data_IF_649658433620
#
_entry.id   IF_649658433620
#
_cell.length_a   1.000
_cell.length_b   1.000
_cell.length_c   1.000
_cell.angle_alpha   90.00
_cell.angle_beta   90.00
_cell.angle_gamma   90.00
#
_symmetry.space_group_name_H-M   'P 1'
#
loop_
_entity.id
_entity.type
_entity.pdbx_description
1 polymer ?
#
# COMPACT_ATOMS: atom_id res chain seq x y z
N UNK A 1 40.60 -18.18 33.65
CA UNK A 1 39.01 -18.74 33.17
C UNK A 1 38.32 -19.03 31.57
N UNK A 2 38.56 -19.83 31.13
CA UNK A 2 38.63 -19.97 29.66
C UNK A 2 36.86 -20.25 29.83
N UNK A 3 35.58 -20.45 29.08
CA UNK A 3 34.20 -20.97 29.46
C UNK A 3 33.91 -21.00 28.03
N UNK A 4 34.10 -22.34 27.31
CA UNK A 4 33.99 -22.74 26.15
C UNK A 4 32.31 -22.40 25.27
N UNK A 5 32.78 -22.46 23.57
CA UNK A 5 31.73 -22.55 22.56
C UNK A 5 30.73 -23.94 22.84
N UNK A 6 29.67 -23.99 22.82
CA UNK A 6 28.42 -24.87 22.19
C UNK A 6 28.19 -24.17 20.72
N UNK A 7 28.45 -24.42 20.06
CA UNK A 7 27.67 -24.36 18.45
C UNK A 7 26.87 -25.71 18.44
N UNK A 8 25.56 -25.87 18.56
CA UNK A 8 25.17 -27.11 17.84
C UNK A 8 24.75 -27.23 16.18
N UNK A 9 24.92 -28.12 15.90
CA UNK A 9 24.62 -27.75 14.16
C UNK A 9 23.34 -28.83 13.61
N UNK A 10 22.81 -28.65 12.67
CA UNK A 10 22.40 -29.68 11.52
C UNK A 10 20.90 -30.15 11.86
N UNK A 11 20.62 -30.42 10.66
CA UNK A 11 19.02 -31.28 10.10
C UNK A 11 18.06 -30.60 10.04
N UNK A 12 17.23 -30.92 8.83
CA UNK A 12 17.53 -31.53 7.77
C UNK A 12 16.13 -30.87 6.37
N UNK A 13 16.73 -31.00 5.30
CA UNK A 13 16.05 -31.34 4.20
C UNK A 13 14.87 -32.49 4.29
N UNK A 14 13.77 -31.04 3.89
CA UNK A 14 12.91 -31.76 3.19
C UNK A 14 12.52 -31.93 1.24
N UNK A 15 13.02 -32.98 1.08
CA UNK A 15 12.74 -33.40 -0.57
C UNK A 15 11.00 -32.77 -1.07
N UNK A 16 10.85 -32.00 -2.46
CA UNK A 16 9.96 -32.31 -2.93
C UNK A 16 9.88 -33.75 -3.54
N UNK A 17 8.47 -34.42 -3.45
CA UNK A 17 7.63 -34.77 -5.30
C UNK A 17 6.50 -34.68 -5.18
N UNK A 18 5.67 -33.75 -6.10
CA UNK A 18 4.33 -34.51 -6.94
C UNK A 18 4.18 -33.84 -7.35
N UNK A 19 4.56 -33.49 -9.09
CA UNK A 19 3.66 -33.16 -9.80
C UNK A 19 2.73 -33.95 -10.16
N UNK A 20 1.48 -34.16 -9.84
CA UNK A 20 0.30 -34.54 -10.07
C UNK A 20 -0.35 -34.06 -11.90
N UNK A 21 0.28 -34.74 -12.65
CA UNK A 21 -0.21 -34.94 -13.93
C UNK A 21 -1.77 -35.59 -13.79
N UNK A 22 -2.32 -34.17 -14.09
CA UNK A 22 -3.58 -34.66 -14.69
C UNK A 22 -3.57 -34.12 -16.50
N UNK A 23 -4.31 -35.19 -16.52
CA UNK A 23 -4.92 -35.35 -18.02
C UNK A 23 -5.51 -34.66 -19.41
N UNK A 24 -5.17 -35.00 -20.36
CA UNK A 24 -5.46 -34.36 -21.97
C UNK A 24 -7.05 -33.73 -21.84
N UNK A 25 -7.05 -32.88 -22.28
CA UNK A 25 -8.99 -32.24 -23.04
C UNK A 25 -9.33 -33.48 -23.78
N UNK A 26 -10.79 -33.37 -23.76
CA UNK A 26 -11.26 -33.70 -24.41
C UNK A 26 -12.81 -32.84 -25.29
N UNK A 27 -12.59 -32.40 -25.76
CA UNK A 27 -13.26 -31.99 -27.19
C UNK A 27 -14.18 -30.76 -27.10
N UNK A 28 -14.41 -30.03 -27.90
CA UNK A 28 -14.95 -28.82 -28.31
C UNK A 28 -16.62 -29.58 -28.64
N UNK A 29 -18.03 -29.34 -27.87
CA UNK A 29 -18.95 -29.48 -28.73
C UNK A 29 -19.26 -29.51 -29.99
N UNK A 30 -19.56 -30.22 -30.68
CA UNK A 30 -20.47 -30.50 -31.71
C UNK A 30 -21.30 -28.93 -32.55
N UNK A 31 -20.75 -28.15 -33.88
CA UNK A 31 -21.40 -27.59 -34.58
C UNK A 31 -22.92 -28.22 -34.99
N UNK A 32 -23.57 -27.48 -34.31
CA UNK A 32 -24.95 -27.62 -35.18
C UNK A 32 -25.11 -26.46 -36.13
N UNK A 33 -25.13 -27.01 -37.65
CA UNK A 33 -25.67 -26.08 -38.57
C UNK A 33 -27.35 -25.78 -38.87
N UNK A 34 -27.52 -24.44 -38.13
CA UNK A 34 -28.25 -24.13 -38.53
C UNK A 34 -28.99 -23.26 -39.76
N UNK A 35 -29.73 -23.77 -40.09
CA UNK A 35 -30.39 -23.73 -41.39
C UNK A 35 -30.34 -22.24 -42.05
N UNK A 36 -30.41 -22.37 -43.39
CA UNK A 36 -30.24 -21.45 -44.05
C UNK A 36 -32.02 -20.48 -44.22
N UNK A 37 -31.80 -19.63 -43.81
CA UNK A 37 -33.35 -18.38 -44.58
C UNK A 37 -32.99 -17.49 -45.48
N UNK A 38 -33.60 -17.65 -46.25
CA UNK A 38 -33.47 -16.87 -47.29
C UNK A 38 -34.42 -15.46 -47.46
N UNK A 39 -34.21 -13.90 -47.11
CA UNK A 39 -35.21 -12.80 -47.37
C UNK A 39 -35.00 -12.13 -45.99
N UNK A 40 -34.73 -10.57 -46.36
CA UNK A 40 -35.32 -9.68 -45.62
C UNK A 40 -34.58 -8.78 -45.27
N UNK A 41 -34.34 -7.74 -45.69
CA UNK A 41 -33.79 -6.35 -45.20
C UNK A 41 -32.18 -6.07 -45.02
N UNK A 42 -32.19 -5.39 -45.79
CA UNK A 42 -30.53 -4.67 -45.44
C UNK A 42 -30.30 -4.04 -44.34
N UNK A 43 -30.38 -4.23 -42.86
CA UNK A 43 -29.73 -3.70 -41.68
C UNK A 43 -28.23 -3.85 -42.23
N UNK A 44 -27.95 -2.76 -42.23
CA UNK A 44 -26.67 -2.36 -42.52
C UNK A 44 -25.33 -2.87 -41.31
N UNK A 45 -24.78 -4.04 -40.95
CA UNK A 45 -24.25 -4.54 -40.13
C UNK A 45 -22.94 -3.67 -39.80
N UNK A 46 -22.58 -3.33 -38.24
CA UNK A 46 -21.71 -2.54 -38.31
C UNK A 46 -20.53 -3.17 -38.82
N UNK A 47 -19.95 -2.76 -39.14
CA UNK A 47 -18.49 -3.33 -40.27
C UNK A 47 -17.17 -3.57 -39.30
N UNK A 48 -17.14 -4.86 -39.19
CA UNK A 48 -16.44 -5.54 -37.79
C UNK A 48 -14.77 -5.23 -38.13
N UNK A 49 -14.50 -4.07 -38.69
CA UNK A 49 -12.94 -3.98 -38.86
C UNK A 49 -12.37 -2.74 -37.76
N UNK A 50 -13.39 -2.36 -37.16
CA UNK A 50 -12.55 -1.23 -36.40
C UNK A 50 -12.54 -1.61 -34.62
N UNK A 51 -12.16 -2.83 -34.70
CA UNK A 51 -12.11 -3.10 -33.71
C UNK A 51 -10.01 -3.45 -33.46
N UNK A 52 -9.34 -3.50 -34.71
CA UNK A 52 -8.21 -3.53 -35.17
C UNK A 52 -7.27 -2.18 -35.12
N UNK A 53 -7.81 -1.04 -35.00
CA UNK A 53 -7.27 -0.05 -34.83
C UNK A 53 -6.95 1.07 -33.87
N UNK A 54 -7.96 0.04 -32.42
CA UNK A 54 -7.39 0.78 -31.15
C UNK A 54 -6.15 -0.28 -30.62
N UNK A 55 -5.35 -0.78 -30.85
CA UNK A 55 -4.75 -1.87 -29.97
C UNK A 55 -3.38 -1.05 -30.54
N UNK A 56 -3.27 0.01 -31.61
CA UNK A 56 -2.03 0.41 -32.51
C UNK A 56 -1.69 1.59 -31.92
N UNK A 57 -2.73 2.24 -30.85
CA UNK A 57 -2.15 3.65 -30.14
C UNK A 57 -0.72 3.30 -29.07
N UNK A 58 0.64 3.12 -29.46
CA UNK A 58 1.67 3.02 -28.62
C UNK A 58 1.20 4.54 -27.12
N UNK A 59 1.54 3.78 -26.74
CA UNK A 59 1.55 4.72 -25.32
C UNK A 59 2.36 6.04 -25.45
N UNK A 60 2.31 7.09 -25.21
CA UNK A 60 2.58 8.35 -25.84
C UNK A 60 4.07 8.11 -24.27
N UNK A 61 5.23 8.57 -25.04
CA UNK A 61 6.40 8.00 -24.57
C UNK A 61 6.81 8.98 -23.21
N UNK A 62 6.83 8.43 -21.75
CA UNK A 62 6.79 9.09 -20.84
C UNK A 62 8.50 9.55 -20.64
N UNK A 63 8.78 10.71 -20.94
CA UNK A 63 10.06 11.38 -20.43
C UNK A 63 10.47 11.52 -19.46
N UNK A 64 11.28 11.47 -18.48
CA UNK A 64 11.62 12.25 -17.26
C UNK A 64 12.24 13.32 -17.23
N UNK A 65 11.40 14.10 -16.78
CA UNK A 65 11.67 15.52 -15.80
C UNK A 65 13.26 16.09 -15.50
N UNK A 66 13.69 17.45 -14.94
CA UNK A 66 14.84 17.75 -14.15
C UNK A 66 14.74 16.94 -12.41
N UNK A 67 12.89 17.27 -12.71
CA UNK A 67 12.17 17.17 -10.91
C UNK A 67 11.81 15.44 -11.00
N UNK A 68 12.08 14.71 -12.08
CA UNK A 68 11.80 13.31 -11.42
C UNK A 68 12.49 12.70 -10.28
N UNK A 69 13.98 12.69 -10.58
CA UNK A 69 14.81 11.92 -9.80
C UNK A 69 15.19 13.05 -8.73
N UNK A 70 15.14 14.15 -7.80
CA UNK A 70 14.56 14.61 -6.70
C UNK A 70 13.69 14.35 -6.01
N UNK A 71 12.42 14.10 -6.84
CA UNK A 71 11.10 13.59 -6.12
C UNK A 71 11.05 12.36 -5.67
N UNK A 72 11.52 11.35 -6.74
CA UNK A 72 11.79 9.99 -6.24
C UNK A 72 12.82 9.82 -5.10
N UNK A 73 13.83 10.37 -4.79
CA UNK A 73 14.82 9.88 -3.73
C UNK A 73 13.95 10.87 -2.28
N UNK A 74 13.22 12.13 -2.55
CA UNK A 74 12.30 12.53 -1.02
C UNK A 74 10.80 11.43 -0.90
N UNK A 75 10.65 11.12 -2.01
CA UNK A 75 9.76 10.23 -1.89
C UNK A 75 10.30 8.93 -0.73
N UNK A 76 11.73 8.41 -1.35
CA UNK A 76 11.93 7.22 -0.86
C UNK A 76 12.69 7.57 1.05
N UNK A 77 13.56 8.47 0.85
CA UNK A 77 13.57 9.22 1.98
C UNK A 77 12.72 9.36 2.89
N UNK A 78 11.44 10.11 2.68
CA UNK A 78 10.10 9.75 3.77
C UNK A 78 9.85 8.57 3.66
N UNK A 79 9.37 7.41 2.56
CA UNK A 79 9.23 6.38 2.87
C UNK A 79 9.66 5.44 4.13
N UNK A 80 11.30 5.34 4.01
CA UNK A 80 12.15 4.83 4.91
C UNK A 80 11.70 5.11 6.36
N UNK A 81 11.64 6.87 6.49
CA UNK A 81 11.30 7.36 7.77
C UNK A 81 10.03 6.63 8.06
N UNK A 82 8.77 7.45 7.57
CA UNK A 82 7.54 6.91 7.99
C UNK A 82 7.03 5.27 8.05
N UNK A 83 8.02 4.27 7.48
CA UNK A 83 7.90 3.14 7.54
C UNK A 83 8.62 2.60 9.41
N UNK A 84 9.72 3.27 9.58
CA UNK A 84 10.24 3.11 10.84
C UNK A 84 9.78 4.10 12.07
N UNK A 85 8.92 5.23 11.98
CA UNK A 85 8.01 6.03 12.72
C UNK A 85 6.76 5.18 12.82
N UNK A 86 5.76 4.65 11.67
CA UNK A 86 4.83 3.95 11.87
C UNK A 86 5.35 2.29 12.70
N UNK A 87 6.36 2.15 12.37
CA UNK A 87 6.57 0.57 12.98
C UNK A 87 6.61 1.21 14.57
N UNK A 88 7.49 2.03 14.73
CA UNK A 88 8.06 2.14 16.43
C UNK A 88 6.81 3.13 17.13
N UNK A 89 5.92 3.57 16.40
CA UNK A 89 4.61 4.02 16.82
C UNK A 89 3.59 3.08 17.23
N UNK A 90 3.35 2.28 15.62
CA UNK A 90 2.63 1.12 16.46
C UNK A 90 2.92 0.08 17.37
N UNK A 91 4.59 -0.20 17.43
CA UNK A 91 4.88 -1.20 18.24
C UNK A 91 5.01 -1.18 19.79
N UNK A 92 6.20 0.16 19.71
CA UNK A 92 6.75 0.47 21.26
C UNK A 92 5.52 1.94 21.84
N UNK A 93 4.65 2.49 21.11
CA UNK A 93 4.11 3.35 21.91
C UNK A 93 2.55 2.88 22.11
N UNK A 94 1.80 2.38 21.34
CA UNK A 94 0.75 2.34 21.31
C UNK A 94 0.17 0.41 21.89
N UNK A 95 1.04 0.62 23.37
CA UNK A 95 0.44 -0.85 24.31
C UNK A 95 -1.09 -0.96 24.54
N UNK A 96 -1.28 -1.44 24.86
CA UNK A 96 -2.91 -2.51 25.42
C UNK A 96 -2.92 -1.49 26.63
N UNK A 97 -2.24 -0.82 27.63
CA UNK A 97 -2.26 -0.40 28.81
C UNK A 97 -2.48 0.97 27.67
N UNK A 98 -1.72 1.45 27.11
CA UNK A 98 -2.21 2.89 26.80
C UNK A 98 -3.54 2.90 25.93
N UNK A 99 -3.83 1.75 25.36
CA UNK A 99 -5.85 1.51 24.77
C UNK A 99 -6.79 1.57 25.62
N UNK A 100 -6.20 0.94 26.62
CA UNK A 100 -6.94 0.71 28.10
C UNK A 100 -7.31 2.22 28.56
N UNK A 101 -6.23 2.80 29.09
CA UNK A 101 -6.22 4.08 29.70
C UNK A 101 -7.06 5.00 28.61
N UNK A 102 -6.93 5.15 27.69
CA UNK A 102 -7.82 6.16 26.43
C UNK A 102 -9.16 5.32 26.85
N UNK A 103 -9.51 4.35 26.51
CA UNK A 103 -10.72 3.89 26.68
C UNK A 103 -11.45 4.43 28.09
N UNK A 104 -10.91 4.00 28.70
CA UNK A 104 -11.29 4.59 30.25
C UNK A 104 -11.56 6.28 30.29
N UNK A 105 -10.54 7.03 29.70
CA UNK A 105 -10.64 8.54 29.71
C UNK A 105 -11.86 8.57 28.84
N UNK A 106 -12.13 8.14 27.95
CA UNK A 106 -13.02 8.21 26.77
C UNK A 106 -14.75 7.43 27.53
N UNK A 107 -14.64 6.86 29.23
CA UNK A 107 -16.09 6.85 29.43
C UNK A 107 -16.34 5.20 29.14
N UNK A 108 -15.78 4.08 28.35
CA UNK A 108 -16.51 3.24 28.31
C UNK A 108 -16.73 2.37 28.99
N UNK A 109 -17.54 1.37 29.09
CA UNK A 109 -18.15 0.47 30.58
C UNK A 109 -16.99 -0.41 30.87
N UNK A 110 -16.70 -1.43 29.95
CA UNK A 110 -15.48 -2.60 29.92
C UNK A 110 -14.17 -1.92 29.39
N UNK A 111 -12.64 -0.81 29.44
CA UNK A 111 -11.91 -0.70 28.98
C UNK A 111 -11.05 -1.77 28.73
N UNK A 112 -10.84 -3.06 29.62
CA UNK A 112 -9.87 -4.02 30.07
C UNK A 112 -10.18 -5.00 29.07
N UNK A 113 -11.74 -5.52 28.89
CA UNK A 113 -12.20 -6.36 28.14
C UNK A 113 -12.16 -6.19 26.47
N UNK A 114 -12.26 -4.90 26.50
CA UNK A 114 -11.90 -4.35 24.71
C UNK A 114 -11.00 -3.87 24.17
N UNK A 115 -9.94 -3.66 25.38
CA UNK A 115 -8.94 -2.85 24.15
C UNK A 115 -8.09 -3.80 23.79
N UNK A 116 -7.61 -5.23 24.24
CA UNK A 116 -6.85 -6.09 23.31
C UNK A 116 -7.32 -6.18 21.92
N UNK A 117 -8.98 -6.08 21.91
CA UNK A 117 -9.69 -6.03 20.00
C UNK A 117 -9.48 -4.98 19.50
N UNK A 118 -9.26 -4.16 20.49
CA UNK A 118 -8.95 -2.89 19.55
C UNK A 118 -7.55 -2.54 19.16
N UNK A 119 -6.71 -2.65 20.38
CA UNK A 119 -4.90 -3.07 19.84
C UNK A 119 -4.52 -4.21 18.73
N UNK A 120 -5.45 -5.12 18.23
CA UNK A 120 -5.16 -5.97 17.26
C UNK A 120 -5.28 -5.65 16.39
N UNK A 121 -7.06 -4.84 16.23
CA UNK A 121 -6.96 -3.82 15.09
C UNK A 121 -6.54 -3.27 14.96
N UNK A 122 -5.78 -2.12 15.73
CA UNK A 122 -4.80 -1.22 15.24
C UNK A 122 -3.21 -1.59 14.65
N UNK A 123 -2.67 -2.91 14.94
CA UNK A 123 -1.96 -3.47 14.84
C UNK A 123 -2.12 -4.08 13.72
N UNK A 124 -2.82 -4.40 13.24
CA UNK A 124 -3.31 -4.91 11.56
C UNK A 124 -3.20 -3.42 10.59
N UNK A 125 -3.88 -2.58 10.84
CA UNK A 125 -3.95 -1.10 9.93
C UNK A 125 -2.68 -0.27 10.23
N UNK A 126 -1.67 -0.70 11.50
CA UNK A 126 -0.40 -0.36 11.72
C UNK A 126 0.69 -1.03 10.31
N UNK A 127 0.33 -2.10 10.35
CA UNK A 127 1.09 -3.19 9.53
C UNK A 127 1.05 -2.81 8.04
N UNK A 128 -0.43 -2.51 7.66
CA UNK A 128 -0.47 -1.88 6.22
C UNK A 128 -0.01 -0.88 5.87
N UNK A 129 -0.15 0.43 6.67
CA UNK A 129 0.82 1.04 6.89
C UNK A 129 2.68 1.07 6.63
N UNK A 130 3.08 0.21 7.11
CA UNK A 130 4.28 0.02 7.31
C UNK A 130 4.66 -0.70 5.93
N UNK A 131 3.74 -1.63 5.67
CA UNK A 131 4.16 -1.97 4.04
C UNK A 131 3.97 -1.39 2.89
N UNK A 132 2.75 -0.43 3.07
CA UNK A 132 2.57 0.73 2.34
C UNK A 132 3.23 1.68 2.10
N UNK A 133 4.05 2.27 3.47
CA UNK A 133 5.12 3.38 3.21
C UNK A 133 6.67 2.28 2.47
N UNK A 134 6.39 1.12 2.82
CA UNK A 134 7.56 0.51 2.37
C UNK A 134 7.94 0.47 0.94
N UNK A 135 7.06 -0.17 0.08
CA UNK A 135 6.66 -0.04 -0.74
C UNK A 135 7.21 1.32 -1.64
N UNK A 136 6.81 2.52 -0.82
CA UNK A 136 7.80 4.10 -1.44
C UNK A 136 9.19 3.98 -1.86
N UNK A 137 9.99 2.62 -1.10
CA UNK A 137 11.40 2.65 -1.01
C UNK A 137 11.74 2.28 -2.58
N UNK A 138 10.71 1.71 -3.91
CA UNK A 138 10.86 1.43 -5.13
C UNK A 138 10.83 2.43 -6.11
N UNK A 139 10.64 3.95 -5.49
CA UNK A 139 10.85 4.65 -6.34
C UNK A 139 11.55 4.88 -6.79
N UNK A 140 13.08 4.58 -6.25
CA UNK A 140 14.23 4.37 -7.11
C UNK A 140 14.40 3.41 -7.97
N UNK A 141 14.01 2.56 -8.20
CA UNK A 141 14.32 2.04 -8.79
C UNK A 141 13.65 1.43 -10.54
N UNK A 142 12.42 2.45 -10.74
CA UNK A 142 11.64 2.38 -11.52
C UNK A 142 10.46 3.11 -11.15
N UNK A 143 10.00 4.10 -11.93
CA UNK A 143 9.25 5.35 -12.17
C UNK A 143 7.99 4.74 -12.85
N UNK A 144 7.43 3.75 -12.10
CA UNK A 144 6.46 2.85 -12.14
C UNK A 144 5.16 3.55 -11.09
N UNK A 145 4.09 4.00 -12.44
CA UNK A 145 2.97 4.55 -12.00
C UNK A 145 2.23 4.05 -10.49
N UNK A 146 1.93 3.02 -10.70
CA UNK A 146 1.34 2.20 -9.48
C UNK A 146 2.01 2.39 -8.26
N UNK A 147 3.81 2.79 -8.13
CA UNK A 147 4.25 3.21 -7.09
C UNK A 147 4.05 4.13 -6.28
N UNK A 148 3.62 5.28 -7.24
CA UNK A 148 3.09 6.68 -6.91
C UNK A 148 1.68 6.60 -6.78
N UNK A 149 0.82 6.11 -6.81
CA UNK A 149 -0.29 6.06 -6.78
C UNK A 149 -0.37 5.35 -5.17
N UNK A 150 0.13 4.31 -4.49
CA UNK A 150 0.02 3.84 -3.60
C UNK A 150 0.55 4.80 -2.30
N UNK A 151 1.84 5.14 -2.92
CA UNK A 151 2.94 6.36 -1.78
C UNK A 151 1.45 7.15 -1.90
N UNK A 152 0.95 7.81 -2.81
CA UNK A 152 -0.06 8.91 -2.34
C UNK A 152 -1.38 8.77 -1.96
N UNK A 153 -1.96 6.93 -2.48
CA UNK A 153 -2.48 7.11 -1.25
C UNK A 153 -2.54 6.37 0.01
N UNK A 154 -1.55 5.67 0.81
CA UNK A 154 -0.89 5.70 1.80
C UNK A 154 -0.66 6.57 2.65
N UNK A 155 -0.09 8.16 2.24
CA UNK A 155 0.36 8.94 2.64
C UNK A 155 -0.97 9.68 2.83
N UNK A 156 -1.91 9.84 2.17
CA UNK A 156 -3.36 10.63 2.15
C UNK A 156 -4.13 9.96 3.01
N UNK A 157 -4.51 8.84 3.54
CA UNK A 157 -4.89 8.36 4.16
C UNK A 157 -4.13 8.16 5.79
N UNK A 158 -2.73 8.11 5.78
CA UNK A 158 -1.94 8.17 7.10
C UNK A 158 -2.20 9.78 7.40
N UNK A 159 -2.58 10.75 6.58
CA UNK A 159 -2.21 12.46 6.88
C UNK A 159 -3.54 12.40 7.78
N UNK A 160 -4.84 11.59 7.14
CA UNK A 160 -6.32 11.71 8.00
C UNK A 160 -6.31 11.19 9.22
N UNK A 161 -5.20 10.46 9.70
CA UNK A 161 -5.25 9.47 10.98
C UNK A 161 -4.96 10.40 11.80
N UNK A 162 -4.31 11.64 12.12
CA UNK A 162 -4.17 12.40 12.89
C UNK A 162 -5.17 13.05 13.38
N UNK A 163 -6.64 13.21 12.18
CA UNK A 163 -7.46 13.80 12.31
C UNK A 163 -8.96 12.79 13.00
N UNK A 164 -8.27 11.45 12.49
CA UNK A 164 -9.10 10.82 13.03
C UNK A 164 -9.14 9.90 14.25
N UNK A 165 -7.74 10.18 14.61
CA UNK A 165 -7.55 9.77 16.29
C UNK A 165 -8.21 10.97 17.23
N UNK A 166 -9.27 10.23 18.01
CA UNK A 166 -10.15 10.72 19.17
C UNK A 166 -8.24 11.67 19.60
N UNK A 167 -8.94 13.03 19.88
CA UNK A 167 -8.63 13.92 21.39
C UNK A 167 -8.25 13.37 22.02
N UNK A 168 -8.60 12.72 23.25
CA UNK A 168 -8.22 12.34 24.07
C UNK A 168 -7.02 11.65 24.10
N UNK A 169 -6.77 11.01 23.04
CA UNK A 169 -5.31 10.36 22.66
C UNK A 169 -4.15 10.81 22.81
N UNK A 170 -4.09 12.01 22.54
CA UNK A 170 -2.53 12.71 22.58
C UNK A 170 -2.64 13.15 24.10
N UNK A 171 -2.91 13.78 25.31
CA UNK A 171 -3.17 13.72 26.26
C UNK A 171 -2.28 11.93 27.02
N UNK A 172 -3.12 11.18 26.98
CA UNK A 172 -2.84 9.93 27.23
C UNK A 172 -1.69 9.46 26.76
N UNK A 173 -0.94 9.89 25.65
CA UNK A 173 0.28 9.32 25.17
C UNK A 173 1.21 10.25 25.96
N UNK A 174 0.91 11.22 26.01
CA UNK A 174 1.86 12.44 26.98
C UNK A 174 2.16 11.60 28.62
N UNK A 175 1.27 11.77 29.42
CA UNK A 175 1.12 11.29 30.43
C UNK A 175 1.92 9.46 30.64
N UNK A 176 1.31 8.64 29.66
CA UNK A 176 2.26 7.30 29.52
C UNK A 176 3.68 7.64 29.26
N UNK A 177 4.12 8.19 28.29
CA UNK A 177 5.37 8.43 27.56
C UNK A 177 6.08 9.72 27.42
N UNK A 178 5.68 10.62 27.80
CA UNK A 178 5.96 11.95 27.55
C UNK A 178 5.87 12.67 26.63
N UNK A 179 5.73 13.93 26.31
CA UNK A 179 5.99 14.46 24.88
C UNK A 179 6.29 13.80 23.77
N UNK A 180 7.69 13.08 23.76
CA UNK A 180 8.59 12.35 22.92
C UNK A 180 7.69 11.41 22.11
N UNK A 181 6.58 10.91 22.95
CA UNK A 181 5.84 9.47 22.66
C UNK A 181 4.83 10.15 21.71
N UNK A 182 4.75 11.42 21.31
CA UNK A 182 4.11 12.25 20.74
C UNK A 182 4.28 12.05 18.82
N UNK A 183 6.04 12.37 19.32
CA UNK A 183 6.93 12.11 18.30
C UNK A 183 6.52 11.57 16.77
N UNK A 184 6.60 10.00 17.25
CA UNK A 184 6.48 9.31 16.16
C UNK A 184 5.08 9.30 15.02
N UNK A 185 3.77 9.66 15.79
CA UNK A 185 2.62 9.87 15.13
C UNK A 185 3.34 11.25 14.40
N UNK A 186 3.03 12.45 15.20
CA UNK A 186 3.65 13.69 14.63
C UNK A 186 4.05 14.06 13.61
N UNK A 187 5.21 12.67 12.92
CA UNK A 187 6.49 12.73 11.90
C UNK A 187 5.99 12.15 10.86
N UNK A 188 5.17 11.09 11.32
CA UNK A 188 5.00 9.94 10.14
C UNK A 188 3.15 10.94 9.47
N UNK A 189 2.64 11.22 10.46
CA UNK A 189 1.11 12.17 10.07
C UNK A 189 1.24 13.40 9.11
N UNK A 190 2.10 14.33 10.24
CA UNK A 190 2.21 15.24 9.62
C UNK A 190 3.29 15.44 8.34
N UNK A 191 4.39 14.62 8.20
CA UNK A 191 5.14 13.92 7.21
C UNK A 191 4.36 14.14 5.86
N UNK A 192 3.54 12.65 5.73
CA UNK A 192 2.99 12.33 5.21
C UNK A 192 1.69 13.69 4.26
N UNK A 193 0.68 14.53 5.77
CA UNK A 193 0.13 15.31 4.76
C UNK A 193 0.93 16.42 3.75
N UNK A 194 2.17 16.80 4.24
CA UNK A 194 2.92 17.28 3.59
C UNK A 194 3.63 16.69 2.50
N UNK A 195 3.94 15.27 2.46
CA UNK A 195 4.61 14.34 1.27
C UNK A 195 3.02 14.54 0.23
N UNK A 196 1.67 14.51 0.80
CA UNK A 196 0.59 14.34 -0.23
C UNK A 196 0.44 15.61 -0.68
N UNK A 197 0.47 16.78 -0.03
CA UNK A 197 0.28 18.08 -0.89
C UNK A 197 1.73 18.41 -1.88
N UNK A 198 3.45 17.69 -1.96
CA UNK A 198 3.80 17.96 -2.65
C UNK A 198 3.60 17.25 -4.14
N UNK A 199 2.90 15.24 -3.48
CA UNK A 199 3.06 14.67 -4.90
C UNK A 199 1.55 15.01 -6.03
N UNK A 200 0.45 16.05 -4.95
CA UNK A 200 -0.40 16.08 -5.45
C UNK A 200 -0.40 17.64 -6.39
N UNK A 201 0.94 18.44 -6.36
CA UNK A 201 1.09 19.91 -6.36
C UNK A 201 2.24 19.15 -7.60
N UNK A 202 3.16 18.34 -7.59
CA UNK A 202 3.78 17.71 -9.18
C UNK A 202 2.20 17.35 -10.29
N UNK A 203 1.58 16.41 -9.23
CA UNK A 203 0.56 15.85 -10.53
C UNK A 203 -0.34 16.79 -11.13
N UNK A 204 -0.39 17.85 -10.68
CA UNK A 204 -1.05 19.04 -10.88
C UNK A 204 -0.18 19.46 -12.22
N UNK A 205 0.88 20.17 -11.98
CA UNK A 205 1.66 20.68 -12.75
C UNK A 205 2.30 19.65 -13.97
N UNK A 206 2.24 18.80 -13.67
CA UNK A 206 3.15 18.03 -14.87
C UNK A 206 1.85 17.07 -15.73
N UNK A 207 0.83 16.67 -14.97
CA UNK A 207 -0.09 16.32 -15.30
C UNK A 207 -0.11 14.79 -15.76
N UNK A 208 1.00 14.05 -15.37
CA UNK A 208 1.68 12.99 -14.49
C UNK A 208 2.33 12.62 -13.59
N UNK A 209 1.98 11.05 -12.94
CA UNK A 209 3.08 11.07 -12.01
C UNK A 209 4.53 10.87 -12.08
N UNK A 210 5.27 11.22 -11.02
CA UNK A 210 6.63 10.88 -11.01
C UNK A 210 6.89 12.15 -11.87
N UNK A 211 6.44 13.38 -11.84
CA UNK A 211 7.20 14.55 -12.96
C UNK A 211 7.42 14.43 -14.09
N UNK A 212 6.45 13.52 -15.05
CA UNK A 212 6.89 13.24 -16.28
C UNK A 212 6.21 13.93 -17.04
N UNK A 213 7.18 14.04 -18.51
CA UNK A 213 6.77 14.84 -19.79
C UNK A 213 6.06 13.72 -20.57
N UNK A 214 4.85 14.34 -21.44
CA UNK A 214 4.37 13.65 -22.58
C UNK A 214 5.36 13.74 -23.63
N UNK A 215 6.30 13.42 -24.63
CA UNK A 215 6.80 13.69 -25.43
C UNK A 215 5.90 13.38 -27.16
#
# INVERSE_FOLDING_TARGET
MRLSRRVGPALRAASHPYYERRDPDPTPPERKSSAYFPGGTTKTAPRHDDRRARFGQSRPMRVPTPATRPLQVAVAVCAAVFTAGTALHNFAVVDRDLVTAMMAASGVADPDGRAAGFTTGFRIVGCLYVLGNAVGLLALSTPRAWVYWTVLAVNATQALGWVMIPPVMWPTVVDAHGPAGVLPAAVTDGGAAVLTLVLLAFLVRHRAPWAMRAR
#
